data_IF_316277493044
#
_entry.id   IF_316277493044
#
_cell.length_a   1.000
_cell.length_b   1.000
_cell.length_c   1.000
_cell.angle_alpha   90.00
_cell.angle_beta   90.00
_cell.angle_gamma   90.00
#
_symmetry.space_group_name_H-M   'P 1'
#
loop_
_entity.id
_entity.type
_entity.pdbx_description
1 polymer ?
#
# COMPACT_ATOMS: atom_id res chain seq x y z
N UNK A 1 -0.74 10.70 1.06
CA UNK A 1 -0.25 10.80 0.04
C UNK A 1 -0.60 11.15 -1.31
N UNK A 2 -2.30 10.60 -1.42
CA UNK A 2 -2.40 11.70 -2.43
C UNK A 2 -2.65 13.32 -2.78
N UNK A 3 -2.80 13.68 -1.23
CA UNK A 3 -2.61 15.07 -1.45
C UNK A 3 -1.09 15.81 -1.94
N UNK A 4 -0.02 15.36 -1.70
CA UNK A 4 1.16 15.65 -2.40
C UNK A 4 1.61 15.07 -3.78
N UNK A 5 0.64 14.40 -4.19
CA UNK A 5 0.69 14.24 -6.09
C UNK A 5 -0.15 15.21 -6.49
N UNK A 6 -1.16 15.39 -5.92
CA UNK A 6 -1.81 16.45 -6.70
C UNK A 6 -1.65 17.77 -6.39
N UNK A 7 -1.04 18.46 -5.71
CA UNK A 7 -0.24 19.54 -5.22
C UNK A 7 0.48 19.47 -6.17
N UNK A 8 1.37 18.82 -6.41
CA UNK A 8 2.27 18.38 -7.32
C UNK A 8 2.05 18.62 -8.82
N UNK A 9 0.85 18.33 -9.35
CA UNK A 9 0.34 17.91 -10.39
C UNK A 9 -0.81 19.40 -10.50
N UNK A 10 -0.44 20.53 -9.63
CA UNK A 10 -1.47 21.68 -9.91
C UNK A 10 -2.63 21.86 -9.61
N UNK A 11 -3.50 20.28 -9.35
CA UNK A 11 -4.68 19.74 -9.23
C UNK A 11 -5.39 20.22 -7.27
N UNK A 12 -4.47 20.50 -7.08
CA UNK A 12 -4.83 20.62 -5.85
C UNK A 12 -4.71 22.53 -5.33
N UNK A 13 -6.28 22.83 -5.22
CA UNK A 13 -6.28 24.34 -5.03
C UNK A 13 -5.59 24.74 -3.80
N UNK A 14 -4.75 25.62 -3.40
CA UNK A 14 -4.31 26.12 -2.48
C UNK A 14 -5.54 27.36 -2.02
N UNK A 15 -5.12 27.06 -0.11
CA UNK A 15 -6.67 27.58 0.53
C UNK A 15 -6.53 28.91 0.44
N UNK A 16 -5.99 29.77 -0.14
CA UNK A 16 -5.78 31.31 -0.29
C UNK A 16 -6.40 32.25 -1.17
N UNK A 17 -6.86 31.84 -1.86
CA UNK A 17 -7.29 32.55 -3.65
C UNK A 17 -8.62 32.01 -4.08
N UNK A 18 -10.03 32.55 -3.92
CA UNK A 18 -11.19 32.94 -4.37
C UNK A 18 -10.77 32.94 -5.85
N UNK A 19 -10.66 31.89 -6.51
CA UNK A 19 -11.49 31.92 -8.57
C UNK A 19 -12.91 30.82 -8.43
N UNK A 20 -13.15 31.19 -9.47
CA UNK A 20 -14.55 30.78 -9.65
C UNK A 20 -14.91 29.17 -10.02
N UNK A 21 -12.89 28.22 -10.20
CA UNK A 21 -13.17 27.05 -10.21
C UNK A 21 -12.83 26.07 -8.65
N UNK A 22 -12.89 26.75 -7.46
CA UNK A 22 -11.99 26.23 -6.41
C UNK A 22 -13.11 24.84 -6.12
N UNK A 23 -14.63 24.75 -6.81
CA UNK A 23 -15.67 23.78 -6.12
C UNK A 23 -15.45 22.78 -6.89
N UNK A 24 -14.73 22.44 -7.63
CA UNK A 24 -14.48 20.89 -8.62
C UNK A 24 -14.06 19.82 -7.59
N UNK A 25 -13.30 19.91 -6.50
CA UNK A 25 -12.31 18.93 -5.83
C UNK A 25 -12.39 19.18 -4.54
N UNK A 26 -13.31 18.03 -3.46
CA UNK A 26 -13.62 17.95 -2.41
C UNK A 26 -12.34 16.97 -1.82
N UNK A 27 -11.71 17.28 -1.32
CA UNK A 27 -10.70 15.96 -0.73
C UNK A 27 -10.81 16.03 0.37
N UNK A 28 -11.70 14.52 1.03
CA UNK A 28 -11.37 13.83 2.04
C UNK A 28 -10.41 12.53 2.85
N UNK A 29 -10.19 12.74 3.82
CA UNK A 29 -8.77 12.24 4.20
C UNK A 29 -9.23 10.98 5.35
N UNK A 30 -9.38 9.93 5.71
CA UNK A 30 -9.10 8.75 6.48
C UNK A 30 -9.94 7.88 6.54
N UNK A 31 -9.74 6.74 7.51
CA UNK A 31 -10.36 5.62 6.90
C UNK A 31 -11.89 5.51 6.85
N UNK A 32 -12.28 4.96 6.38
CA UNK A 32 -14.35 4.83 6.57
C UNK A 32 -14.32 3.44 6.48
N UNK A 33 -15.03 3.16 7.39
CA UNK A 33 -15.80 1.57 7.28
C UNK A 33 -16.61 1.47 6.33
N UNK A 34 -18.19 0.38 6.01
CA UNK A 34 -19.43 0.61 5.88
C UNK A 34 -19.96 1.57 6.08
N UNK A 35 -20.52 1.58 6.63
CA UNK A 35 -21.25 2.45 7.26
C UNK A 35 -21.35 4.23 7.42
N UNK A 36 -19.98 4.65 7.46
CA UNK A 36 -19.02 5.94 7.63
C UNK A 36 -19.67 6.16 5.79
N UNK A 37 -19.12 5.27 5.05
CA UNK A 37 -19.12 5.16 3.55
C UNK A 37 -20.27 5.25 3.11
N UNK A 38 -21.64 4.64 3.64
CA UNK A 38 -22.69 4.84 3.53
C UNK A 38 -23.62 6.17 3.80
N UNK A 39 -22.83 6.70 4.82
CA UNK A 39 -23.32 8.47 5.30
C UNK A 39 -22.75 9.48 4.05
N UNK A 40 -21.27 8.80 4.22
CA UNK A 40 -20.57 10.30 3.08
C UNK A 40 -21.50 9.80 1.55
N UNK A 41 -22.30 8.79 1.17
CA UNK A 41 -22.52 8.35 0.00
C UNK A 41 -24.45 8.88 0.03
N UNK A 42 -24.82 9.10 1.58
CA UNK A 42 -26.07 10.05 1.26
C UNK A 42 -25.95 11.54 1.28
N UNK A 43 -24.84 12.01 1.74
CA UNK A 43 -24.63 13.16 2.16
C UNK A 43 -24.26 14.01 0.49
N UNK A 44 -22.97 13.06 -0.20
CA UNK A 44 -22.86 13.27 -1.33
C UNK A 44 -23.40 13.58 -2.66
N UNK A 45 -24.36 12.18 -2.48
CA UNK A 45 -25.21 11.66 -3.59
C UNK A 45 -24.60 11.89 -4.80
N UNK A 46 -23.54 11.20 -4.99
CA UNK A 46 -22.61 10.83 -5.93
C UNK A 46 -23.58 10.34 -7.47
N UNK A 47 -23.61 10.44 -8.81
CA UNK A 47 -24.07 9.58 -9.67
C UNK A 47 -22.93 8.10 -9.70
N UNK A 48 -21.94 8.49 -9.34
CA UNK A 48 -20.91 7.46 -9.81
C UNK A 48 -19.88 7.35 -8.84
N UNK A 49 -19.64 6.22 -8.43
CA UNK A 49 -18.47 5.69 -7.43
C UNK A 49 -16.99 5.29 -8.27
N UNK A 50 -16.01 5.62 -8.38
CA UNK A 50 -14.99 5.24 -8.64
C UNK A 50 -13.94 4.76 -7.98
N UNK A 51 -13.56 3.27 -7.44
CA UNK A 51 -13.03 2.83 -6.49
C UNK A 51 -11.22 2.80 -7.53
N UNK A 52 -10.60 3.30 -7.21
CA UNK A 52 -9.26 3.07 -7.75
C UNK A 52 -8.39 2.91 -6.25
N UNK A 53 -8.05 2.22 -5.78
CA UNK A 53 -8.00 1.75 -4.36
C UNK A 53 -6.44 0.45 -4.87
N UNK A 54 -5.69 0.81 -4.01
CA UNK A 54 -4.64 -0.01 -4.20
C UNK A 54 -5.43 -1.96 -4.53
N UNK A 55 -4.63 -2.99 -5.52
CA UNK A 55 -5.50 -4.35 -4.91
C UNK A 55 -5.14 -5.11 -3.75
N UNK A 56 -4.39 -4.64 -3.03
CA UNK A 56 -4.61 -5.27 -1.65
C UNK A 56 -5.05 -4.83 -0.77
N UNK A 57 -6.05 -3.74 -0.89
CA UNK A 57 -6.83 -2.73 -0.28
C UNK A 57 -8.26 -3.87 -0.18
N UNK A 58 -8.01 -4.83 -0.10
CA UNK A 58 -9.54 -5.87 -0.55
C UNK A 58 -10.63 -5.08 0.85
N UNK A 59 -10.06 -5.04 1.94
CA UNK A 59 -11.28 -4.73 3.30
C UNK A 59 -12.19 -3.08 2.13
N UNK A 60 -11.39 -2.04 2.04
CA UNK A 60 -11.97 -0.82 1.41
C UNK A 60 -12.72 -0.93 0.33
N UNK A 61 -12.38 -1.71 -0.62
CA UNK A 61 -12.74 -2.65 -1.59
C UNK A 61 -14.12 -2.86 -1.45
N UNK A 62 -14.04 -3.99 -0.60
CA UNK A 62 -15.15 -4.74 -0.58
C UNK A 62 -16.29 -3.71 0.51
N UNK A 63 -15.61 -2.67 1.10
CA UNK A 63 -16.35 -1.95 1.79
C UNK A 63 -16.85 -0.50 0.95
N UNK A 64 -15.99 -0.16 -0.32
CA UNK A 64 -17.15 0.34 -0.66
C UNK A 64 -18.35 -0.26 -2.02
N UNK A 65 -18.26 -1.52 -2.25
CA UNK A 65 -18.66 -1.98 -3.28
C UNK A 65 -19.96 -2.48 -2.68
N UNK A 66 -19.84 -2.68 -1.42
CA UNK A 66 -21.16 -2.91 0.12
C UNK A 66 -22.27 -1.80 0.08
N UNK A 67 -21.46 -0.67 0.41
CA UNK A 67 -21.95 0.58 0.62
C UNK A 67 -22.94 0.98 -0.83
N UNK A 68 -22.28 1.08 -2.38
CA UNK A 68 -22.60 0.89 -3.10
C UNK A 68 -24.25 0.35 -3.41
N UNK A 69 -23.86 -0.80 -2.94
CA UNK A 69 -25.26 -1.63 -2.82
C UNK A 69 -26.62 -1.21 -2.49
N UNK A 70 -26.30 -0.63 -1.25
CA UNK A 70 -27.54 0.09 -0.58
C UNK A 70 -27.99 1.29 -1.41
N UNK A 71 -27.20 1.94 -2.54
CA UNK A 71 -27.98 3.23 -3.79
C UNK A 71 -27.64 2.85 -5.19
N UNK A 72 -28.83 1.81 -5.05
CA UNK A 72 -29.20 1.49 -6.85
C UNK A 72 -28.61 2.23 -7.64
N UNK A 73 -29.07 3.55 -7.66
CA UNK A 73 -28.98 4.58 -8.90
C UNK A 73 -27.07 4.66 -8.85
N UNK A 74 -26.20 4.49 -7.97
CA UNK A 74 -25.29 5.00 -8.05
C UNK A 74 -24.45 4.01 -8.98
N UNK A 75 -23.59 4.21 -10.34
CA UNK A 75 -22.54 4.00 -10.73
C UNK A 75 -21.78 3.06 -10.59
N UNK A 76 -21.22 2.06 -9.96
CA UNK A 76 -20.26 1.63 -9.25
C UNK A 76 -19.38 1.32 -9.95
N UNK A 77 -17.90 1.73 -10.32
CA UNK A 77 -16.67 1.41 -11.28
C UNK A 77 -15.41 1.15 -10.52
N UNK A 78 -15.13 -0.10 -10.65
CA UNK A 78 -13.47 -0.93 -9.90
C UNK A 78 -12.90 -0.32 -11.00
N UNK A 79 -11.20 0.49 -10.76
CA UNK A 79 -10.04 0.63 -11.56
C UNK A 79 -9.18 -0.49 -11.11
N UNK A 80 -8.86 -1.63 -12.03
CA UNK A 80 -7.40 -2.50 -11.93
C UNK A 80 -6.32 -1.86 -12.66
N UNK A 81 -5.44 -2.09 -11.96
CA UNK A 81 -4.62 -1.86 -13.02
C UNK A 81 -4.35 -3.27 -13.27
N UNK A 82 -3.68 -3.05 -15.08
CA UNK A 82 -2.95 -4.07 -15.33
C UNK A 82 -2.00 -4.89 -14.62
N UNK A 83 -1.91 -5.97 -14.52
CA UNK A 83 -0.82 -6.86 -13.71
C UNK A 83 0.33 -6.79 -14.92
N UNK A 84 0.93 -6.58 -14.38
CA UNK A 84 2.58 -6.67 -15.39
C UNK A 84 2.51 -7.60 -15.99
N UNK A 85 2.88 -8.33 -17.38
CA UNK A 85 2.82 -9.77 -17.75
C UNK A 85 3.41 -10.18 -17.30
N UNK A 86 3.66 -11.27 -18.25
CA UNK A 86 4.48 -12.38 -17.70
C UNK A 86 5.69 -12.17 -17.64
N UNK A 87 6.22 -12.86 -16.35
CA UNK A 87 8.04 -11.94 -15.89
C UNK A 87 8.77 -13.07 -16.74
N UNK A 88 9.79 -12.90 -17.27
CA UNK A 88 10.83 -13.34 -18.06
C UNK A 88 11.64 -14.28 -17.03
N UNK A 89 11.33 -13.88 -15.76
CA UNK A 89 12.46 -14.30 -14.35
C UNK A 89 11.62 -15.12 -13.62
N UNK A 90 12.12 -16.49 -13.48
CA UNK A 90 11.81 -17.16 -12.23
C UNK A 90 10.72 -16.77 -11.38
N UNK A 91 9.59 -16.33 -11.14
CA UNK A 91 8.56 -15.89 -10.11
C UNK A 91 7.74 -16.92 -9.32
N UNK A 92 8.58 -16.77 -7.68
CA UNK A 92 7.75 -18.49 -7.11
C UNK A 92 5.83 -17.91 -6.97
N UNK A 93 5.31 -17.43 -7.32
CA UNK A 93 3.88 -17.13 -6.62
C UNK A 93 3.50 -18.13 -5.42
N UNK A 94 2.76 -17.29 -4.50
CA UNK A 94 2.72 -17.93 -3.01
C UNK A 94 1.21 -17.53 -3.33
N UNK A 95 0.31 -18.31 -2.18
CA UNK A 95 -0.80 -17.43 -2.02
C UNK A 95 -1.28 -16.16 -0.72
N UNK A 96 -0.14 -16.50 0.10
CA UNK A 96 -0.27 -15.62 1.43
C UNK A 96 1.29 -15.56 1.61
N UNK A 97 1.72 -14.59 2.92
CA UNK A 97 2.25 -14.42 3.62
C UNK A 97 3.36 -15.52 4.36
N UNK A 98 2.63 -16.55 4.99
CA UNK A 98 2.97 -17.28 5.37
C UNK A 98 3.35 -18.96 4.68
N UNK A 99 2.46 -19.08 3.34
CA UNK A 99 3.30 -19.67 2.65
C UNK A 99 4.53 -19.13 2.08
N UNK A 100 4.75 -18.35 1.55
CA UNK A 100 5.57 -17.25 1.39
C UNK A 100 6.95 -18.02 2.61
N UNK A 101 7.12 -17.61 3.72
CA UNK A 101 7.54 -17.94 5.10
C UNK A 101 7.84 -19.34 5.11
N UNK A 102 6.83 -20.21 4.84
CA UNK A 102 7.24 -21.66 4.82
C UNK A 102 8.08 -21.95 3.31
N UNK A 103 8.29 -21.44 2.43
CA UNK A 103 8.79 -21.72 1.13
C UNK A 103 10.36 -21.31 1.51
N UNK A 104 10.26 -20.02 2.40
CA UNK A 104 11.82 -19.32 2.56
C UNK A 104 12.69 -20.23 3.43
N UNK A 105 11.76 -21.17 4.42
CA UNK A 105 12.30 -21.14 5.70
C UNK A 105 13.61 -22.55 5.10
N UNK A 106 13.07 -23.28 3.65
CA UNK A 106 14.03 -24.00 3.08
C UNK A 106 15.10 -23.50 2.31
N UNK A 107 15.31 -22.09 2.08
CA UNK A 107 15.83 -21.58 1.23
C UNK A 107 17.53 -20.60 1.84
N UNK A 108 18.66 -20.57 1.26
CA UNK A 108 19.52 -20.06 1.86
C UNK A 108 19.82 -18.18 1.61
N UNK A 109 20.60 -17.94 2.25
CA UNK A 109 20.74 -16.41 1.87
C UNK A 109 20.00 -15.69 2.40
N UNK A 110 20.29 -14.27 1.78
CA UNK A 110 19.61 -13.02 2.73
C UNK A 110 17.73 -12.46 1.79
N UNK A 111 17.25 -11.78 2.63
CA UNK A 111 15.84 -12.06 2.02
C UNK A 111 15.46 -10.34 2.26
N UNK A 112 15.09 -9.37 1.48
CA UNK A 112 14.46 -8.30 0.96
C UNK A 112 13.34 -8.45 1.06
N UNK A 113 12.59 -7.98 2.13
CA UNK A 113 11.27 -7.81 2.30
C UNK A 113 10.82 -6.60 2.04
N UNK A 114 9.45 -6.89 1.30
CA UNK A 114 9.35 -5.11 0.88
C UNK A 114 7.39 -5.02 1.21
N UNK A 115 7.29 -6.15 1.73
CA UNK A 115 5.35 -5.87 2.26
C UNK A 115 5.01 -5.06 3.26
N UNK A 116 5.73 -4.31 3.89
CA UNK A 116 6.01 -3.12 4.58
C UNK A 116 5.55 -3.73 5.99
N UNK A 117 5.02 -3.04 6.67
CA UNK A 117 5.71 -3.62 8.57
C UNK A 117 4.89 -4.47 8.87
N UNK A 118 3.26 -4.66 8.70
CA UNK A 118 1.88 -5.09 9.18
C UNK A 118 2.31 -6.65 9.01
N UNK A 119 3.28 -7.25 8.14
CA UNK A 119 3.51 -8.50 7.56
C UNK A 119 4.48 -9.06 8.00
N UNK A 120 5.50 -8.04 8.58
CA UNK A 120 6.92 -8.44 8.77
C UNK A 120 7.08 -9.16 10.30
N UNK A 121 5.83 -9.57 11.11
CA UNK A 121 5.98 -10.25 12.06
C UNK A 121 6.18 -11.94 12.09
N UNK A 122 5.14 -12.39 10.73
CA UNK A 122 5.53 -13.40 10.23
C UNK A 122 6.90 -13.65 9.58
N UNK A 123 7.24 -13.26 9.14
CA UNK A 123 9.19 -13.31 9.01
C UNK A 123 9.67 -13.81 10.20
N UNK A 124 9.59 -13.79 11.48
CA UNK A 124 9.93 -14.00 12.69
C UNK A 124 10.51 -15.52 12.74
N UNK A 125 9.25 -16.18 12.57
CA UNK A 125 9.37 -17.67 12.68
C UNK A 125 10.45 -18.06 11.68
N UNK A 126 11.38 -17.27 10.27
CA UNK A 126 12.81 -17.65 10.08
C UNK A 126 13.75 -18.17 10.68
N UNK A 127 14.61 -19.39 10.40
CA UNK A 127 16.12 -19.47 11.24
C UNK A 127 16.60 -17.87 10.95
N UNK A 128 17.42 -17.46 12.05
CA UNK A 128 18.17 -16.10 11.72
C UNK A 128 17.86 -15.42 11.00
N UNK A 129 16.39 -14.92 11.39
CA UNK A 129 15.85 -13.73 10.55
C UNK A 129 15.94 -12.74 10.68
N UNK A 130 16.44 -12.30 12.08
CA UNK A 130 17.11 -11.35 12.55
C UNK A 130 18.71 -10.84 11.63
N UNK A 131 19.68 -11.73 10.96
CA UNK A 131 20.91 -11.84 10.38
C UNK A 131 20.23 -12.02 8.74
N UNK A 132 19.41 -12.28 8.57
CA UNK A 132 18.69 -12.60 6.70
C UNK A 132 18.31 -11.32 6.14
N UNK A 133 17.09 -11.34 7.13
CA UNK A 133 16.32 -10.11 6.64
C UNK A 133 16.33 -9.06 6.54
N UNK A 134 16.54 -7.77 5.40
CA UNK A 134 16.24 -6.81 4.95
C UNK A 134 14.96 -6.49 5.18
N UNK A 135 14.41 -5.36 5.91
CA UNK A 135 12.66 -4.99 6.18
C UNK A 135 13.00 -3.98 5.11
N UNK A 136 12.08 -3.28 3.92
CA UNK A 136 12.02 -2.32 3.55
C UNK A 136 10.38 -1.46 3.92
N UNK A 137 10.57 -0.76 4.86
CA UNK A 137 9.64 -0.23 5.45
C UNK A 137 9.19 1.56 4.88
N UNK A 138 8.29 1.98 5.18
CA UNK A 138 7.73 3.40 5.22
C UNK A 138 8.62 4.38 6.13
N UNK A 139 9.29 5.44 6.18
CA UNK A 139 9.83 6.34 6.85
C UNK A 139 9.16 7.07 7.94
N UNK A 140 8.59 6.09 8.71
CA UNK A 140 7.61 6.48 9.81
C UNK A 140 7.99 6.02 11.18
N UNK A 141 7.57 6.77 12.47
CA UNK A 141 8.28 6.74 13.53
C UNK A 141 7.56 5.09 14.03
N UNK A 142 5.92 5.26 13.35
CA UNK A 142 5.83 3.46 13.97
C UNK A 142 6.25 2.64 13.24
N UNK A 143 6.51 2.59 11.70
CA UNK A 143 6.96 1.50 10.87
C UNK A 143 8.54 0.91 11.94
N UNK A 144 9.20 2.36 12.13
CA UNK A 144 10.47 1.72 12.76
C UNK A 144 10.92 1.12 13.42
N UNK A 145 9.87 1.76 14.88
CA UNK A 145 9.64 1.06 16.28
C UNK A 145 8.65 -0.29 16.00
N UNK A 146 8.04 -0.55 15.19
CA UNK A 146 7.47 -2.06 14.91
C UNK A 146 9.28 -2.77 14.52
N UNK A 147 9.77 -2.52 13.56
CA UNK A 147 10.66 -3.21 13.67
C UNK A 147 11.32 -3.77 14.52
N UNK A 148 11.64 -2.50 15.20
CA UNK A 148 12.88 -2.76 16.55
C UNK A 148 12.18 -3.67 17.66
N UNK A 149 10.88 -3.50 17.91
CA UNK A 149 9.80 -4.48 18.65
C UNK A 149 10.27 -6.10 18.13
N UNK A 150 9.97 -6.00 16.58
CA UNK A 150 9.99 -7.55 16.08
C UNK A 150 11.69 -7.87 16.23
N UNK A 151 12.62 -7.18 16.63
CA UNK A 151 14.22 -7.24 17.22
C UNK A 151 14.68 -7.15 15.57
N UNK A 152 14.55 -6.40 14.78
CA UNK A 152 15.30 -5.87 13.41
C UNK A 152 15.86 -4.75 13.88
N UNK A 153 17.27 -4.18 13.50
CA UNK A 153 18.27 -3.70 13.71
C UNK A 153 19.25 -2.89 12.94
N UNK A 154 19.32 -1.74 12.58
CA UNK A 154 20.28 -1.05 12.00
C UNK A 154 20.55 -1.40 10.65
N UNK A 155 21.50 -1.96 10.21
CA UNK A 155 21.44 -1.97 8.31
C UNK A 155 20.29 -2.81 8.13
N UNK A 156 19.09 -3.54 8.95
CA UNK A 156 18.52 -4.92 8.61
C UNK A 156 16.81 -3.64 8.36
N UNK A 157 17.02 -2.56 8.44
CA UNK A 157 16.09 -1.68 8.62
C UNK A 157 16.20 -0.96 7.58
N UNK A 158 15.56 -0.83 6.49
CA UNK A 158 15.35 0.27 5.28
C UNK A 158 14.16 1.11 5.07
N UNK A 159 14.73 2.26 5.69
CA UNK A 159 13.40 3.37 5.84
C UNK A 159 13.11 3.96 4.75
N UNK A 160 12.12 3.78 3.69
CA UNK A 160 12.41 4.55 2.42
C UNK A 160 10.75 4.69 1.77
N UNK A 161 10.86 5.58 1.49
CA UNK A 161 9.37 5.48 0.55
C UNK A 161 9.17 5.64 -0.46
N UNK A 162 8.57 4.93 -1.79
CA UNK A 162 8.64 4.57 -3.32
C UNK A 162 7.39 5.79 -3.33
N UNK A 163 8.08 6.07 -5.26
CA UNK A 163 8.08 4.66 -5.64
C UNK A 163 9.89 4.48 -6.03
N UNK A 164 10.34 3.55 -6.11
CA UNK A 164 11.28 3.04 -6.80
C UNK A 164 11.52 3.02 -8.04
N UNK A 165 12.54 3.26 -8.63
CA UNK A 165 13.50 3.14 -9.85
C UNK A 165 13.72 1.80 -9.66
N UNK A 166 13.92 1.05 -10.84
CA UNK A 166 15.05 -0.20 -11.08
C UNK A 166 15.81 -0.56 -10.54
N UNK A 167 17.18 0.50 -10.55
CA UNK A 167 18.23 0.74 -10.57
C UNK A 167 18.06 1.09 -8.98
N UNK A 168 17.26 1.65 -8.45
CA UNK A 168 17.39 1.88 -7.17
C UNK A 168 16.77 0.34 -6.04
N UNK A 169 16.04 -1.01 -6.99
CA UNK A 169 15.43 -1.97 -6.49
C UNK A 169 17.19 -3.09 -7.09
N UNK A 170 17.62 -2.79 -7.83
CA UNK A 170 19.17 -3.51 -8.29
C UNK A 170 19.68 -3.33 -6.81
N UNK A 171 20.24 -1.82 -6.93
CA UNK A 171 21.28 -1.54 -6.10
C UNK A 171 21.08 -2.17 -4.74
N UNK A 172 19.93 -2.05 -3.96
CA UNK A 172 19.51 -2.74 -2.41
C UNK A 172 19.86 -4.54 -2.88
N UNK A 173 19.55 -5.30 -3.85
CA UNK A 173 19.84 -6.40 -3.72
C UNK A 173 21.47 -6.90 -4.11
N UNK A 174 22.43 -5.69 -4.42
CA UNK A 174 23.12 -5.78 -4.58
C UNK A 174 23.79 -5.75 -3.23
N UNK A 175 23.60 -4.93 -2.72
CA UNK A 175 24.34 -4.48 -1.12
C UNK A 175 23.72 -5.31 -0.03
N UNK A 176 22.93 -5.74 0.08
CA UNK A 176 22.40 -6.91 0.85
C UNK A 176 22.66 -8.16 0.59
N UNK A 177 23.00 -8.36 -0.56
CA UNK A 177 23.26 -10.49 -0.76
C UNK A 177 23.59 -10.86 0.16
#
# INVERSE_FOLDING_TARGET
YGRDVLEQDGLAGGTDGKGPDDRLLDIRQGRLDQKSMEGLLEEVRPGMVIDATHPYAAEVSENIRRACTAFPHILFIRCLRRESGAWDNPVIRVPDVRAAVQWLAGQEGNILVTTGVKELSAFCSLPDYRKRIYARVLPSVESVDMCRTLGYEGRHIIAMQGPFSMEMNLALLREFK
#
